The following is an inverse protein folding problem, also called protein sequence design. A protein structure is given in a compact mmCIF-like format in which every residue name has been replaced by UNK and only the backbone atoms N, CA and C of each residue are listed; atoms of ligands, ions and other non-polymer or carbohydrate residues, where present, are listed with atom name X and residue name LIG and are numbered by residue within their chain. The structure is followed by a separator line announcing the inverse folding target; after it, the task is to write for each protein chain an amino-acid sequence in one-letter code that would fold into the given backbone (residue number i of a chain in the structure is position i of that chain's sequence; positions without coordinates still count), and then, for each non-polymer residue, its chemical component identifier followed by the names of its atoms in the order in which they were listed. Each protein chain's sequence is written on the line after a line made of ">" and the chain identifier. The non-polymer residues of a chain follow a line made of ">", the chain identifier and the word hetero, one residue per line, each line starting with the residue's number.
data_IF_537781344108
#
_entry.id   IF_537781344108
#
_cell.length_a   1.000
_cell.length_b   1.000
_cell.length_c   1.000
_cell.angle_alpha   90.00
_cell.angle_beta   90.00
_cell.angle_gamma   90.00
#
_symmetry.space_group_name_H-M   'P 1'
#
loop_
_entity.id
_entity.type
_entity.pdbx_description
1 polymer ?
#
# COMPACT_ATOMS: atom_id res chain seq x y z
N UNK A 1 4.50 8.63 -10.73
CA UNK A 1 5.32 8.80 -10.23
C UNK A 1 6.27 8.46 -8.87
N UNK A 2 6.99 7.69 -8.67
CA UNK A 2 7.35 7.09 -7.06
C UNK A 2 7.25 7.74 -6.40
N UNK A 3 7.36 8.78 -6.15
CA UNK A 3 7.13 9.57 -4.86
C UNK A 3 5.56 9.88 -4.39
N UNK A 4 5.10 10.04 -5.54
CA UNK A 4 3.52 10.67 -5.33
C UNK A 4 2.52 9.30 -5.18
N UNK A 5 3.73 8.19 -5.61
CA UNK A 5 2.95 6.81 -5.30
C UNK A 5 2.23 6.10 -3.86
N UNK A 6 3.84 7.02 -3.10
CA UNK A 6 4.50 6.64 -1.85
C UNK A 6 3.39 7.61 -1.12
N UNK A 7 3.34 8.77 -1.45
CA UNK A 7 2.29 9.46 -0.85
C UNK A 7 1.25 9.42 -0.50
N UNK A 8 0.61 8.59 -2.03
CA UNK A 8 -1.04 8.26 -2.21
C UNK A 8 -1.44 7.07 -1.32
N UNK A 9 -0.29 5.93 -0.79
CA UNK A 9 -0.35 4.69 -0.32
C UNK A 9 -0.48 5.30 0.95
N UNK A 10 1.05 6.04 2.23
CA UNK A 10 0.88 6.66 3.01
C UNK A 10 -0.76 7.27 3.39
N UNK A 11 -1.65 7.88 2.63
CA UNK A 11 -2.50 8.93 2.63
C UNK A 11 -3.52 7.84 3.52
N UNK A 12 -3.34 6.39 2.43
CA UNK A 12 -4.57 5.51 2.58
C UNK A 12 -4.80 5.10 3.88
N UNK A 13 -3.18 4.89 4.84
CA UNK A 13 -3.19 4.32 6.33
C UNK A 13 -3.76 5.16 7.11
N UNK A 14 -2.85 6.54 6.55
CA UNK A 14 -3.41 7.66 8.04
C UNK A 14 -4.98 7.57 7.47
N UNK A 15 -5.98 7.85 6.93
CA UNK A 15 -7.02 7.90 6.69
C UNK A 15 -7.71 6.66 7.51
N UNK A 16 -7.42 6.04 7.34
CA UNK A 16 -7.81 4.72 7.75
C UNK A 16 -7.24 4.44 9.51
N UNK A 17 -6.23 5.46 10.14
CA UNK A 17 -5.72 4.87 11.45
C UNK A 17 -5.10 3.65 11.22
N UNK A 18 -4.70 3.11 10.04
CA UNK A 18 -4.00 1.46 10.85
C UNK A 18 -2.17 2.32 10.50
N UNK A 19 -1.64 1.69 11.78
CA UNK A 19 -0.24 2.16 11.56
C UNK A 19 0.48 1.00 10.53
N UNK A 20 1.30 1.90 10.20
CA UNK A 20 1.98 1.75 9.11
C UNK A 20 3.77 1.74 9.65
N UNK A 21 3.78 0.46 9.86
CA UNK A 21 4.90 0.27 10.55
C UNK A 21 6.71 0.16 9.05
N UNK A 22 6.13 0.41 7.92
CA UNK A 22 7.53 0.11 7.26
C UNK A 22 6.55 0.50 5.56
N UNK A 23 7.32 1.68 5.08
CA UNK A 23 6.62 1.40 3.40
C UNK A 23 8.10 1.43 2.61
N UNK A 24 8.13 0.63 2.04
CA UNK A 24 9.33 0.92 1.38
C UNK A 24 9.13 0.52 -0.63
N UNK A 25 9.52 0.89 -1.45
CA UNK A 25 9.89 0.80 -3.07
C UNK A 25 10.76 0.28 -3.53
N UNK A 26 10.63 -0.19 -4.32
CA UNK A 26 11.91 -0.78 -5.44
C UNK A 26 11.12 -0.85 -6.87
N UNK A 27 12.81 -1.01 -7.69
CA UNK A 27 12.45 -0.79 -9.13
C UNK A 27 13.40 -1.55 -9.65
N UNK A 28 13.07 -2.33 -10.37
CA UNK A 28 14.05 -3.43 -10.66
C UNK A 28 14.25 -3.67 -12.17
N UNK A 29 15.47 -2.81 -12.63
CA UNK A 29 16.15 -2.30 -14.16
C UNK A 29 14.89 -1.96 -15.02
N UNK A 30 14.22 -1.16 -14.63
CA UNK A 30 13.20 -0.47 -15.10
C UNK A 30 12.03 -0.66 -15.70
N UNK A 31 11.88 -1.81 -15.04
CA UNK A 31 10.55 -2.71 -14.92
C UNK A 31 9.77 -2.11 -14.18
N UNK A 32 8.80 -3.00 -13.48
CA UNK A 32 7.78 -2.41 -12.70
C UNK A 32 8.36 -2.15 -11.26
N UNK A 33 7.59 -1.44 -10.27
CA UNK A 33 8.13 -0.61 -9.14
C UNK A 33 7.02 -1.90 -8.35
N UNK A 34 8.06 -2.10 -7.18
CA UNK A 34 7.42 -2.85 -6.13
C UNK A 34 7.45 -2.12 -5.11
N UNK A 35 6.21 -1.95 -3.93
CA UNK A 35 6.11 -1.54 -2.88
C UNK A 35 5.75 -2.57 -2.06
N UNK A 36 6.40 -2.15 -0.85
CA UNK A 36 6.45 -3.16 0.31
C UNK A 36 5.51 -2.47 1.58
N UNK A 37 4.76 -2.97 2.30
CA UNK A 37 4.13 -2.34 3.22
C UNK A 37 3.59 -3.17 4.57
N UNK A 38 4.71 -2.48 5.63
CA UNK A 38 4.01 -3.17 7.11
C UNK A 38 3.30 -2.62 8.06
N UNK A 39 1.96 -3.35 7.99
CA UNK A 39 1.17 -2.35 9.13
C UNK A 39 0.41 -3.58 9.84
N UNK A 40 -0.58 -3.26 10.47
CA UNK A 40 -1.06 -3.63 11.62
C UNK A 40 -2.68 -3.23 11.37
N UNK A 41 -3.38 -4.69 10.89
CA UNK A 41 -4.92 -4.20 11.17
C UNK A 41 -5.55 -4.95 12.07
N UNK A 42 -7.04 -5.01 12.55
CA UNK A 42 -7.23 -5.22 13.62
C UNK A 42 -8.38 -6.34 13.56
N UNK A 43 -9.19 -6.26 11.98
CA UNK A 43 -10.11 -7.17 12.20
C UNK A 43 -9.77 -7.31 10.25
N UNK A 44 -10.44 -9.02 10.28
CA UNK A 44 -10.39 -8.74 8.62
C UNK A 44 -11.61 -7.81 7.73
N UNK A 45 -12.04 -7.39 8.12
CA UNK A 45 -13.00 -6.41 7.79
C UNK A 45 -11.99 -5.03 7.24
N UNK A 46 -11.50 -4.66 8.07
CA UNK A 46 -10.56 -3.59 8.12
C UNK A 46 -9.19 -3.89 6.96
N UNK A 47 -9.03 -4.85 7.33
CA UNK A 47 -8.17 -5.82 5.91
C UNK A 47 -8.67 -5.68 4.72
N UNK A 48 -10.13 -5.89 4.57
CA UNK A 48 -10.74 -5.77 3.18
C UNK A 48 -11.17 -4.26 2.54
N UNK A 49 -11.51 -3.52 3.56
CA UNK A 49 -11.65 -1.89 3.22
C UNK A 49 -10.38 -1.27 3.12
N UNK A 50 -9.12 -1.65 3.30
CA UNK A 50 -7.53 -1.51 3.10
C UNK A 50 -7.55 -1.73 1.94
N UNK A 51 -7.37 -3.33 1.46
CA UNK A 51 -7.19 -3.70 -0.06
C UNK A 51 -8.00 -2.67 -0.72
N UNK A 52 -9.40 -2.97 -0.56
CA UNK A 52 -10.34 -1.79 -1.79
C UNK A 52 -9.70 -0.92 -1.70
N UNK A 53 -9.44 0.19 -0.92
CA UNK A 53 -8.99 1.52 -1.32
C UNK A 53 -7.40 1.38 -1.91
N UNK A 54 -7.06 0.35 -1.59
CA UNK A 54 -5.53 0.49 -2.01
C UNK A 54 -5.48 0.69 -3.75
N UNK A 55 -6.61 -0.60 -4.11
CA UNK A 55 -6.86 -1.19 -5.22
C UNK A 55 -7.46 0.20 -6.31
N UNK A 56 -8.05 1.19 -5.81
CA UNK A 56 -8.56 2.29 -6.89
C UNK A 56 -7.36 3.31 -7.21
N UNK A 57 -5.86 2.70 -6.72
CA UNK A 57 -4.75 3.60 -7.13
C UNK A 57 -4.29 2.44 -8.35
N UNK A 58 -4.01 3.20 -10.01
CA UNK A 58 -4.18 2.39 -10.73
C UNK A 58 -2.92 1.82 -11.15
N UNK A 59 -1.67 2.08 -10.36
CA UNK A 59 -0.44 1.60 -10.46
C UNK A 59 -0.50 0.11 -9.81
N UNK A 60 -1.09 0.14 -8.83
CA UNK A 60 -1.39 -0.88 -7.96
C UNK A 60 -1.83 -2.45 -8.68
N UNK A 61 -1.25 -3.12 -8.60
CA UNK A 61 -1.65 -4.52 -9.49
C UNK A 61 -2.16 -5.69 -8.66
N UNK A 62 -1.03 -5.76 -7.32
CA UNK A 62 -1.32 -6.85 -6.89
C UNK A 62 -0.85 -6.71 -5.60
N UNK A 63 -1.49 -6.87 -4.81
CA UNK A 63 -1.74 -6.82 -3.29
C UNK A 63 -1.52 -8.45 -2.43
N UNK A 64 0.03 -8.97 -2.09
CA UNK A 64 0.20 -10.05 -1.49
C UNK A 64 -0.33 -9.63 0.43
N UNK A 65 -0.69 -10.70 0.93
CA UNK A 65 -1.12 -10.54 2.48
C UNK A 65 0.61 -11.48 2.97
N UNK A 66 0.70 -11.57 3.93
CA UNK A 66 1.70 -11.98 4.62
C UNK A 66 1.25 -12.70 5.52
#
# INVERSE_FOLDING_TARGET
>A
EKQGLLIEISKIFIEMNIPLTALTARSEKGECDFFTASFEVKTKRELNILIKNLNKIPEIINIHRV
#
